data_IF_686835333805
#
_entry.id   IF_686835333805
#
_cell.length_a   1.000
_cell.length_b   1.000
_cell.length_c   1.000
_cell.angle_alpha   90.00
_cell.angle_beta   90.00
_cell.angle_gamma   90.00
#
_symmetry.space_group_name_H-M   'P 1'
#
loop_
_entity.id
_entity.type
_entity.pdbx_description
1 polymer ?
#
# COMPACT_ATOMS: atom_id res chain seq x y z
N UNK A 1 0.07 21.16 5.08
CA UNK A 1 -0.70 21.55 3.63
C UNK A 1 -0.45 22.54 2.95
N UNK A 2 0.85 22.19 2.91
CA UNK A 2 2.00 22.96 1.87
C UNK A 2 2.15 22.53 0.58
N UNK A 3 2.34 20.99 -0.54
CA UNK A 3 2.76 20.86 -1.14
C UNK A 3 1.49 19.62 -1.56
N UNK A 4 -0.22 20.20 -1.17
CA UNK A 4 -0.95 19.96 -1.97
C UNK A 4 -1.36 18.09 -1.44
N UNK A 5 -0.65 17.53 -0.86
CA UNK A 5 0.04 15.83 -0.84
C UNK A 5 -0.84 15.67 0.60
N UNK A 6 -1.90 14.40 0.32
CA UNK A 6 -3.16 13.98 1.23
C UNK A 6 -2.38 13.25 2.42
N UNK A 7 -2.54 13.69 3.52
CA UNK A 7 -2.22 12.51 4.64
C UNK A 7 -2.68 11.54 5.00
N UNK A 8 -2.43 10.12 4.79
CA UNK A 8 -2.55 8.94 4.51
C UNK A 8 -2.37 8.62 6.38
N UNK A 9 -3.26 7.42 6.97
CA UNK A 9 -2.79 6.90 7.78
C UNK A 9 -1.43 6.41 8.27
N UNK A 10 -1.07 5.65 7.40
CA UNK A 10 0.56 5.12 6.95
C UNK A 10 1.74 5.86 7.13
N UNK A 11 1.15 6.72 7.10
CA UNK A 11 2.14 8.17 7.30
C UNK A 11 2.72 8.51 8.99
N UNK A 12 1.16 8.33 9.76
CA UNK A 12 1.82 8.13 11.19
C UNK A 12 2.75 7.08 11.99
N UNK A 13 3.24 6.22 10.72
CA UNK A 13 4.66 5.90 11.31
C UNK A 13 5.81 6.09 10.82
N UNK A 14 5.73 7.02 9.96
CA UNK A 14 6.90 7.93 9.44
C UNK A 14 7.73 8.60 10.38
N UNK A 15 7.33 9.27 11.54
CA UNK A 15 8.33 9.44 12.41
C UNK A 15 8.84 8.29 13.33
N UNK A 16 8.12 7.53 13.34
CA UNK A 16 9.22 6.20 13.76
C UNK A 16 10.40 5.84 13.26
N UNK A 17 9.85 5.47 11.65
CA UNK A 17 11.05 5.39 10.78
C UNK A 17 12.08 6.38 10.88
N UNK A 18 11.96 7.23 10.85
CA UNK A 18 13.01 8.74 10.67
C UNK A 18 13.87 8.66 12.17
N UNK A 19 13.28 8.40 13.48
CA UNK A 19 13.98 8.34 14.11
C UNK A 19 14.71 7.16 14.51
N UNK A 20 14.80 5.79 13.83
CA UNK A 20 15.61 4.72 13.52
C UNK A 20 16.88 5.26 12.56
N UNK A 21 16.70 5.57 11.64
CA UNK A 21 17.33 6.06 11.20
C UNK A 21 18.34 7.38 11.42
N UNK A 22 17.36 8.47 12.30
CA UNK A 22 18.25 9.37 12.88
C UNK A 22 18.92 8.74 14.48
N UNK A 23 18.71 7.95 15.15
CA UNK A 23 20.00 7.46 16.25
C UNK A 23 20.47 6.74 15.72
N UNK A 24 20.58 6.01 14.30
CA UNK A 24 21.47 5.10 14.04
C UNK A 24 22.76 6.27 13.17
N UNK A 25 22.78 7.00 12.60
CA UNK A 25 23.63 8.16 12.26
C UNK A 25 23.92 8.88 13.25
N UNK A 26 23.40 9.44 14.29
CA UNK A 26 24.01 9.83 15.71
C UNK A 26 24.70 8.53 16.56
N UNK A 27 24.43 7.49 16.11
CA UNK A 27 25.34 6.13 16.92
C UNK A 27 27.05 6.53 15.96
N UNK A 28 26.51 6.27 15.04
CA UNK A 28 27.56 6.10 14.14
C UNK A 28 28.98 7.79 14.35
N UNK A 29 27.98 8.92 14.40
CA UNK A 29 28.22 10.13 14.90
C UNK A 29 29.40 9.93 16.11
N UNK A 30 28.80 9.63 16.90
CA UNK A 30 29.13 9.74 18.51
C UNK A 30 30.41 8.42 18.97
N UNK A 31 30.24 6.86 18.24
CA UNK A 31 31.06 5.98 18.37
C UNK A 31 32.61 6.48 17.21
N UNK A 32 32.52 7.52 16.56
CA UNK A 32 33.56 8.04 15.77
C UNK A 32 34.31 9.16 16.76
N UNK A 33 33.62 9.85 17.52
CA UNK A 33 34.21 10.69 18.22
C UNK A 33 34.59 10.11 19.75
N UNK A 34 34.01 9.05 20.25
CA UNK A 34 34.81 8.54 21.32
C UNK A 34 36.32 7.33 21.17
N UNK A 35 36.30 7.16 19.47
CA UNK A 35 37.34 6.79 18.92
C UNK A 35 38.61 7.83 19.56
N UNK A 36 38.28 9.20 18.94
CA UNK A 36 38.92 10.66 19.09
C UNK A 36 40.07 10.38 20.43
N UNK A 37 40.86 11.12 20.55
CA UNK A 37 41.95 11.49 21.48
C UNK A 37 41.02 12.61 22.11
N UNK A 38 40.40 12.41 23.82
CA UNK A 38 40.63 13.69 24.56
C UNK A 38 40.94 14.91 24.87
N UNK A 39 42.79 14.85 24.56
CA UNK A 39 43.34 15.61 24.88
C UNK A 39 43.44 16.25 23.70
N UNK A 40 43.06 16.12 22.31
CA UNK A 40 43.36 16.83 21.22
C UNK A 40 42.32 17.52 21.07
N UNK A 41 42.33 19.10 20.52
CA UNK A 41 42.01 20.42 20.21
C UNK A 41 40.08 19.69 19.45
N UNK A 42 39.03 20.68 20.21
CA UNK A 42 37.85 20.59 19.90
C UNK A 42 37.49 20.69 17.87
N UNK A 43 38.77 21.22 17.78
CA UNK A 43 38.79 21.32 16.15
C UNK A 43 39.18 20.37 15.30
N UNK A 44 40.43 19.97 16.20
CA UNK A 44 41.06 18.64 15.13
C UNK A 44 40.01 17.42 15.34
N UNK A 45 39.38 17.29 17.11
CA UNK A 45 38.22 16.24 16.94
C UNK A 45 37.61 15.80 15.76
N UNK A 46 36.82 17.20 15.68
CA UNK A 46 35.51 17.32 15.21
C UNK A 46 36.15 17.02 13.71
N UNK A 47 37.04 17.40 13.05
CA UNK A 47 37.89 17.26 11.75
C UNK A 47 37.95 16.01 11.62
N UNK A 48 38.77 15.28 12.77
CA UNK A 48 38.91 13.17 12.74
C UNK A 48 37.49 12.82 12.09
N UNK A 49 36.56 13.19 13.31
CA UNK A 49 35.05 12.11 13.68
C UNK A 49 34.35 12.83 12.17
N UNK A 50 34.62 13.91 11.76
CA UNK A 50 33.31 14.31 10.47
C UNK A 50 34.41 13.56 9.03
N UNK A 51 35.86 13.26 8.92
CA UNK A 51 36.46 13.01 7.87
C UNK A 51 35.72 11.02 7.90
N UNK A 52 35.45 10.17 8.90
CA UNK A 52 35.22 9.19 9.06
C UNK A 52 33.49 8.77 9.20
N UNK A 53 33.12 9.55 10.18
CA UNK A 53 31.71 9.08 10.08
C UNK A 53 30.57 10.09 9.07
N UNK A 54 31.22 11.17 8.84
CA UNK A 54 30.38 12.06 7.50
C UNK A 54 29.98 11.18 6.65
N UNK A 55 31.52 10.48 5.77
CA UNK A 55 31.37 9.96 4.84
C UNK A 55 30.50 8.36 4.71
N UNK A 56 30.49 7.95 5.74
CA UNK A 56 29.44 6.87 6.09
C UNK A 56 28.22 7.09 6.20
N UNK A 57 27.93 8.41 7.01
CA UNK A 57 26.27 8.82 6.78
C UNK A 57 25.74 9.66 5.42
N UNK A 58 26.58 9.98 4.92
CA UNK A 58 25.95 10.51 3.63
C UNK A 58 25.43 9.06 2.78
N UNK A 59 26.33 7.82 2.82
CA UNK A 59 26.41 6.90 1.89
C UNK A 59 24.96 6.19 2.30
N UNK A 60 24.41 5.95 3.58
CA UNK A 60 23.56 6.00 4.07
C UNK A 60 22.17 6.61 3.83
N UNK A 61 22.15 7.79 4.05
CA UNK A 61 21.16 8.80 3.73
C UNK A 61 21.08 9.20 1.91
N UNK A 62 22.30 8.90 1.41
CA UNK A 62 21.88 9.37 -0.26
C UNK A 62 20.87 7.43 -0.61
N UNK A 63 21.66 6.39 -0.13
CA UNK A 63 21.23 5.42 -0.46
C UNK A 63 19.28 5.25 0.14
N UNK A 64 18.87 5.70 1.32
CA UNK A 64 17.79 5.62 1.40
C UNK A 64 17.43 6.56 1.29
N UNK A 65 17.51 7.71 0.28
CA UNK A 65 17.00 8.99 0.10
C UNK A 65 16.80 8.37 -1.63
N UNK A 66 17.55 7.49 -2.44
CA UNK A 66 17.04 6.45 -4.14
C UNK A 66 16.14 5.61 -3.29
N UNK A 67 16.42 5.05 -2.49
CA UNK A 67 15.35 3.92 -2.04
C UNK A 67 13.72 4.26 -1.70
N UNK A 68 13.79 5.42 -1.41
CA UNK A 68 12.38 6.21 -1.39
C UNK A 68 12.07 6.96 -2.45
N UNK A 69 12.47 7.45 -3.28
CA UNK A 69 12.72 8.02 -4.52
C UNK A 69 11.85 6.71 -5.24
N UNK A 70 12.69 5.92 -4.99
CA UNK A 70 12.07 4.59 -6.28
C UNK A 70 11.11 4.32 -5.85
N UNK A 71 10.51 3.84 -4.39
CA UNK A 71 9.55 3.82 -3.93
C UNK A 71 8.07 4.68 -4.49
N UNK A 72 8.04 5.92 -4.87
CA UNK A 72 7.05 6.44 -5.20
C UNK A 72 6.86 6.24 -6.57
N UNK A 73 7.31 5.59 -7.73
CA UNK A 73 7.12 4.96 -8.99
C UNK A 73 5.97 3.87 -8.86
N UNK A 74 5.48 3.25 -8.01
CA UNK A 74 4.89 2.34 -7.70
C UNK A 74 3.70 2.84 -7.57
N UNK A 75 2.96 1.63 -8.46
CA UNK A 75 1.48 1.57 -8.64
C UNK A 75 -0.05 1.94 -7.47
N UNK A 76 0.95 1.64 -6.43
CA UNK A 76 -0.19 1.90 -5.44
C UNK A 76 0.08 3.28 -4.86
N UNK A 77 -1.47 4.10 -4.86
CA UNK A 77 -1.18 5.53 -4.33
C UNK A 77 -0.66 5.93 -2.96
N UNK A 78 -1.08 4.76 -2.48
CA UNK A 78 -0.43 5.11 -0.65
C UNK A 78 0.80 4.89 -0.24
N UNK A 79 1.09 3.74 -0.76
CA UNK A 79 3.10 3.70 -1.38
C UNK A 79 3.56 4.91 -1.49
N UNK A 80 3.30 5.45 -2.87
CA UNK A 80 3.75 6.56 -3.42
C UNK A 80 3.97 7.58 -2.63
N UNK A 81 2.13 8.05 -1.99
CA UNK A 81 2.41 9.15 -0.92
C UNK A 81 3.48 8.37 0.12
N UNK A 82 3.65 7.82 0.97
CA UNK A 82 4.55 7.38 1.92
C UNK A 82 5.38 7.88 1.73
N UNK A 83 6.02 6.99 0.91
CA UNK A 83 7.91 7.01 0.25
C UNK A 83 8.55 8.24 -0.06
N UNK A 84 7.21 8.81 -0.39
CA UNK A 84 7.61 10.66 -0.58
C UNK A 84 7.45 11.62 0.56
N UNK A 85 6.70 11.13 1.26
CA UNK A 85 6.96 11.96 2.84
C UNK A 85 8.47 11.34 3.56
N UNK A 86 9.02 10.25 3.16
CA UNK A 86 9.75 9.37 3.75
C UNK A 86 11.54 10.00 3.39
N UNK A 87 11.04 10.62 1.82
CA UNK A 87 12.33 10.54 1.05
C UNK A 87 12.55 11.95 0.98
N UNK A 88 11.63 12.65 1.46
CA UNK A 88 11.65 14.54 1.79
C UNK A 88 12.31 14.48 3.08
N UNK A 89 11.80 13.53 4.03
CA UNK A 89 12.21 13.87 5.41
C UNK A 89 13.54 13.09 5.91
N UNK A 90 14.16 12.30 4.82
CA UNK A 90 15.21 12.10 4.80
C UNK A 90 16.31 12.77 4.45
N UNK A 91 15.94 13.38 3.40
CA UNK A 91 17.06 14.54 3.01
C UNK A 91 17.22 15.74 4.20
N UNK A 92 15.82 16.24 4.74
CA UNK A 92 15.59 16.61 5.84
C UNK A 92 16.70 16.53 7.10
N UNK A 93 16.48 15.31 7.45
CA UNK A 93 17.13 14.69 8.29
C UNK A 93 18.96 15.02 8.26
N UNK A 94 19.04 14.38 7.33
CA UNK A 94 20.59 14.59 6.82
C UNK A 94 21.51 15.90 6.94
N UNK A 95 20.90 16.91 6.18
CA UNK A 95 20.94 18.57 6.22
C UNK A 95 20.87 18.42 7.96
N UNK A 96 20.04 18.34 8.53
CA UNK A 96 20.46 18.73 10.27
C UNK A 96 20.94 18.03 10.92
N UNK A 97 21.74 16.85 10.89
CA UNK A 97 22.54 16.19 10.91
C UNK A 97 23.42 16.65 11.33
N UNK A 98 24.30 16.64 10.23
CA UNK A 98 25.55 17.35 9.51
C UNK A 98 25.45 18.89 10.09
N UNK A 99 24.39 19.77 10.25
CA UNK A 99 24.83 20.54 10.63
C UNK A 99 24.32 21.01 12.15
N UNK A 100 23.26 20.53 12.08
CA UNK A 100 22.58 20.64 13.91
C UNK A 100 23.41 20.14 14.78
N UNK A 101 23.63 18.67 14.80
CA UNK A 101 24.20 17.81 15.50
C UNK A 101 25.82 18.17 15.44
N UNK A 102 26.20 18.12 14.33
CA UNK A 102 27.88 18.62 14.46
C UNK A 102 28.02 20.12 15.55
N UNK A 103 26.89 20.83 15.57
CA UNK A 103 27.12 22.07 16.53
C UNK A 103 26.82 22.03 18.09
N UNK A 104 25.85 20.57 18.15
CA UNK A 104 26.03 20.14 19.64
C UNK A 104 26.66 19.65 20.00
N UNK A 105 27.69 18.36 19.36
CA UNK A 105 28.57 17.41 19.07
C UNK A 105 30.15 18.51 19.30
N UNK A 106 30.61 19.64 18.96
CA UNK A 106 31.68 20.36 19.06
C UNK A 106 31.03 21.05 20.31
N UNK A 107 30.11 21.64 20.96
CA UNK A 107 29.30 22.36 22.24
C UNK A 107 29.69 21.10 23.12
N UNK A 108 29.45 19.91 22.89
CA UNK A 108 29.49 19.03 23.85
C UNK A 108 30.97 18.63 24.13
N UNK A 109 31.84 18.46 23.13
CA UNK A 109 33.47 18.51 22.95
C UNK A 109 34.09 19.87 24.04
N UNK A 110 33.36 21.23 23.98
CA UNK A 110 34.18 21.91 24.69
C UNK A 110 33.92 21.85 25.99
N UNK A 111 32.51 21.21 26.41
CA UNK A 111 32.28 21.12 27.89
C UNK A 111 33.32 19.93 28.38
N UNK A 112 33.36 18.73 27.48
CA UNK A 112 33.86 17.66 27.50
C UNK A 112 35.52 17.93 28.01
N UNK A 113 36.21 18.82 27.36
CA UNK A 113 37.24 20.15 27.49
C UNK A 113 37.88 20.24 29.30
N UNK A 114 36.74 20.86 29.37
CA UNK A 114 36.41 21.57 31.10
C UNK A 114 36.52 20.60 31.86
N UNK A 115 36.45 19.00 31.78
CA UNK A 115 36.29 17.86 32.83
C UNK A 115 35.13 17.86 33.24
N UNK A 116 33.78 18.12 32.70
CA UNK A 116 32.73 18.49 33.15
C UNK A 116 31.84 17.69 32.58
N UNK A 117 31.48 16.35 33.08
CA UNK A 117 29.96 15.77 32.79
C UNK A 117 29.01 16.27 32.47
N UNK A 118 28.41 15.95 31.40
CA UNK A 118 27.62 17.12 31.02
C UNK A 118 26.22 17.01 31.81
N UNK A 119 26.14 15.96 32.31
CA UNK A 119 24.70 16.04 33.32
C UNK A 119 24.95 15.62 34.41
N UNK A 120 25.92 14.47 34.68
CA UNK A 120 26.08 13.76 36.25
C UNK A 120 27.17 13.88 36.66
N UNK A 121 28.55 14.53 36.18
CA UNK A 121 29.71 14.56 36.91
C UNK A 121 30.40 13.59 37.71
N UNK A 122 30.51 11.87 37.20
CA UNK A 122 30.78 11.00 37.08
C UNK A 122 31.69 9.69 35.92
N UNK A 123 32.80 9.37 36.61
CA UNK A 123 33.83 8.41 35.28
C UNK A 123 32.66 6.56 35.36
N UNK A 124 32.88 6.90 33.23
CA UNK A 124 32.80 5.32 33.58
C UNK A 124 32.97 4.92 32.62
N UNK A 125 33.36 3.63 32.85
CA UNK A 125 34.59 2.40 32.33
C UNK A 125 33.38 2.19 31.18
N UNK A 126 34.44 1.57 29.81
CA UNK A 126 34.07 0.87 28.76
C UNK A 126 33.95 -0.57 28.92
N UNK A 127 32.73 -1.09 28.57
CA UNK A 127 32.71 -2.79 28.48
C UNK A 127 33.52 -3.12 26.97
N UNK A 128 33.70 -3.90 26.65
CA UNK A 128 33.83 -4.58 26.03
C UNK A 128 33.11 -5.70 26.22
N UNK A 129 32.05 -6.19 24.74
CA UNK A 129 31.10 -7.36 24.62
C UNK A 129 31.89 -7.96 23.30
N UNK A 130 32.42 -8.97 23.54
CA UNK A 130 32.11 -9.67 21.95
C UNK A 130 32.32 -11.39 22.34
N UNK A 131 31.18 -11.87 21.60
CA UNK A 131 31.86 -13.17 21.66
C UNK A 131 29.89 -14.06 21.12
N UNK A 132 29.05 -13.39 21.94
CA UNK A 132 28.09 -14.14 22.24
C UNK A 132 27.13 -13.70 21.00
N UNK A 133 27.41 -12.62 20.21
CA UNK A 133 26.43 -11.68 19.38
C UNK A 133 25.92 -12.29 18.07
N UNK A 134 27.34 -12.91 17.67
CA UNK A 134 27.84 -13.45 15.81
C UNK A 134 26.74 -15.06 15.99
N UNK A 135 26.62 -15.61 17.21
CA UNK A 135 26.15 -16.84 17.33
C UNK A 135 24.01 -16.62 17.73
N UNK A 136 24.31 -15.65 18.51
CA UNK A 136 22.58 -15.01 18.45
C UNK A 136 22.65 -14.63 17.01
N UNK A 137 23.10 -14.29 16.61
CA UNK A 137 22.23 -13.00 14.95
C UNK A 137 22.45 -14.42 13.82
N UNK A 138 23.42 -15.26 13.94
CA UNK A 138 23.38 -16.70 12.86
C UNK A 138 22.41 -17.30 13.06
N UNK A 139 21.58 -17.65 14.79
CA UNK A 139 20.62 -18.29 14.98
C UNK A 139 19.33 -17.22 14.66
N UNK A 140 19.17 -16.41 14.76
CA UNK A 140 18.35 -15.26 14.06
C UNK A 140 18.27 -15.14 13.19
N UNK A 141 18.99 -15.24 12.28
CA UNK A 141 18.73 -15.59 10.34
C UNK A 141 18.19 -16.66 10.26
N UNK A 142 18.77 -17.77 10.41
CA UNK A 142 18.00 -18.98 10.16
C UNK A 142 16.43 -19.17 10.73
N UNK A 143 16.13 -18.89 11.80
CA UNK A 143 14.62 -18.65 12.02
C UNK A 143 13.98 -17.37 11.32
N UNK A 144 14.48 -16.03 10.91
CA UNK A 144 13.97 -15.06 9.79
C UNK A 144 14.02 -15.92 8.84
N UNK A 145 15.02 -16.72 8.07
CA UNK A 145 14.64 -17.17 7.03
C UNK A 145 13.49 -18.24 7.13
N UNK A 146 14.00 -19.03 7.79
CA UNK A 146 12.45 -20.20 7.92
C UNK A 146 11.27 -19.19 7.80
N UNK A 147 11.06 -17.97 8.65
CA UNK A 147 9.52 -16.93 8.98
C UNK A 147 9.88 -16.90 6.94
N UNK A 148 10.34 -15.94 6.66
CA UNK A 148 9.96 -15.95 5.11
C UNK A 148 9.20 -17.05 4.05
N UNK A 149 9.58 -18.15 4.50
CA UNK A 149 9.25 -19.51 3.62
C UNK A 149 7.70 -19.53 4.30
N UNK A 150 7.90 -19.21 5.57
CA UNK A 150 6.35 -19.93 5.96
C UNK A 150 5.27 -18.53 5.96
N UNK A 151 5.38 -17.43 5.33
CA UNK A 151 4.55 -15.87 4.93
C UNK A 151 4.02 -16.18 4.22
N UNK A 152 2.56 -16.08 4.46
CA UNK A 152 0.94 -16.25 3.64
C UNK A 152 1.01 -14.57 2.83
N UNK A 153 0.63 -15.05 1.79
CA UNK A 153 0.68 -13.80 1.05
C UNK A 153 -1.39 -13.23 1.14
N UNK A 154 -1.56 -12.29 1.51
CA UNK A 154 -2.91 -11.53 1.44
C UNK A 154 -3.09 -10.68 2.64
N UNK A 155 -3.99 -9.51 2.62
CA UNK A 155 -4.20 -8.56 4.10
C UNK A 155 -5.52 -9.25 4.19
N UNK A 156 -5.81 -9.78 5.22
CA UNK A 156 -7.03 -10.29 5.86
C UNK A 156 -7.48 -8.56 6.08
N UNK A 157 -8.97 -8.47 5.88
CA UNK A 157 -9.71 -7.48 6.34
C UNK A 157 -10.20 -7.65 7.96
N UNK A 158 -10.05 -8.76 8.24
CA UNK A 158 -10.20 -8.93 9.67
C UNK A 158 -8.82 -8.30 10.27
N UNK A 159 -8.37 -8.31 10.01
CA UNK A 159 -6.93 -7.40 10.68
C UNK A 159 -6.74 -6.27 10.55
N UNK A 160 -7.74 -5.61 9.48
CA UNK A 160 -6.89 -4.13 9.63
C UNK A 160 -8.63 -3.47 10.63
N UNK A 161 -8.97 -4.53 10.89
CA UNK A 161 -9.86 -3.57 12.07
C UNK A 161 -9.72 -3.79 13.58
N UNK A 162 -10.01 -2.87 14.14
CA UNK A 162 -9.74 -2.57 15.89
C UNK A 162 -10.66 -3.84 15.83
N UNK A 163 -9.90 -4.71 17.65
CA UNK A 163 -9.53 -5.92 18.23
C UNK A 163 -10.98 -6.12 18.77
N UNK A 164 -11.79 -5.11 19.33
CA UNK A 164 -13.00 -4.98 19.81
C UNK A 164 -13.83 -4.12 19.00
N UNK A 165 -13.68 -4.21 17.67
CA UNK A 165 -14.91 -3.76 16.98
C UNK A 165 -15.96 -4.93 16.36
N UNK A 166 -16.67 -4.67 16.50
CA UNK A 166 -18.20 -5.40 15.70
C UNK A 166 -18.09 -6.27 14.68
N UNK A 167 -16.74 -5.17 13.86
CA UNK A 167 -16.34 -6.07 12.13
C UNK A 167 -15.79 -7.45 12.58
N UNK A 168 -15.03 -7.42 13.10
CA UNK A 168 -14.41 -8.63 13.63
C UNK A 168 -15.16 -9.73 13.66
N UNK A 169 -15.96 -9.95 14.56
CA UNK A 169 -17.11 -10.99 14.71
C UNK A 169 -18.47 -11.23 13.30
N UNK A 170 -18.05 -10.05 12.82
CA UNK A 170 -18.90 -10.16 11.14
C UNK A 170 -17.97 -10.61 10.29
N UNK A 171 -16.51 -10.56 9.97
CA UNK A 171 -15.77 -10.75 8.76
C UNK A 171 -15.46 -12.34 9.29
N UNK A 172 -15.77 -13.05 10.40
CA UNK A 172 -15.78 -14.32 11.03
C UNK A 172 -16.96 -15.16 10.67
N UNK A 173 -18.23 -14.40 10.59
CA UNK A 173 -19.14 -15.01 10.29
C UNK A 173 -19.88 -14.96 8.96
N UNK A 174 -19.22 -13.94 8.14
CA UNK A 174 -19.15 -13.68 6.82
C UNK A 174 -18.20 -14.64 6.24
N UNK A 175 -17.20 -14.86 6.81
CA UNK A 175 -16.44 -16.01 6.26
C UNK A 175 -16.27 -17.85 6.55
N UNK A 176 -17.44 -17.72 7.66
CA UNK A 176 -17.74 -18.76 7.98
C UNK A 176 -19.18 -19.37 6.91
N UNK A 177 -19.89 -18.39 6.88
CA UNK A 177 -21.13 -18.76 6.37
C UNK A 177 -21.54 -18.65 4.73
N UNK A 178 -20.64 -17.37 4.23
CA UNK A 178 -20.75 -16.79 3.06
C UNK A 178 -19.47 -16.41 2.34
N UNK A 179 -18.54 -17.61 2.77
CA UNK A 179 -17.63 -17.87 1.52
C UNK A 179 -17.44 -18.61 0.43
N UNK A 180 -18.65 -19.11 0.31
CA UNK A 180 -19.22 -20.02 -0.91
C UNK A 180 -19.54 -18.26 -1.85
N UNK A 181 -19.14 -17.94 -3.14
CA UNK A 181 -19.60 -17.09 -3.79
C UNK A 181 -19.17 -15.55 -3.04
N UNK A 182 -18.70 -15.32 -2.47
CA UNK A 182 -18.52 -14.02 -1.15
C UNK A 182 -19.01 -12.84 -2.20
N UNK A 183 -18.10 -13.02 -3.43
CA UNK A 183 -18.31 -11.80 -4.15
C UNK A 183 -19.16 -11.99 -5.44
N UNK A 184 -20.37 -10.48 -6.22
CA UNK A 184 -20.67 -10.63 -7.30
C UNK A 184 -20.02 -9.55 -8.34
N UNK A 185 -19.40 -11.01 -8.91
CA UNK A 185 -18.60 -10.05 -10.41
C UNK A 185 -19.98 -9.20 -11.17
N UNK A 186 -19.15 -8.49 -12.04
CA UNK A 186 -20.02 -7.60 -12.82
C UNK A 186 -18.89 -7.94 -14.06
N UNK A 187 -19.88 -7.96 -15.24
CA UNK A 187 -18.84 -8.28 -16.58
C UNK A 187 -20.06 -7.53 -17.48
N UNK A 188 -19.22 -6.52 -18.19
CA UNK A 188 -19.87 -5.11 -18.60
C UNK A 188 -18.73 -5.49 -20.02
N UNK A 189 -19.79 -5.62 -21.34
CA UNK A 189 -18.90 -5.61 -22.74
C UNK A 189 -18.71 -4.44 -22.88
N UNK A 190 -18.03 -4.28 -23.43
CA UNK A 190 -17.47 -2.35 -24.01
C UNK A 190 -17.07 -2.59 -25.17
N UNK A 191 -17.61 -1.51 -26.13
CA UNK A 191 -17.82 -1.28 -27.61
C UNK A 191 -18.84 -1.35 -28.07
N UNK A 192 -18.54 -0.95 -29.29
CA UNK A 192 -19.48 -0.58 -30.49
C UNK A 192 -20.37 -2.00 -30.53
N UNK A 193 -20.98 -2.08 -29.77
CA UNK A 193 -21.93 -3.90 -30.31
C UNK A 193 -23.20 -3.30 -30.58
N UNK A 194 -23.63 -3.88 -31.71
CA UNK A 194 -24.94 -3.88 -32.40
C UNK A 194 -25.63 -5.33 -31.57
N UNK A 195 -26.77 -5.13 -30.72
CA UNK A 195 -27.42 -6.16 -29.91
C UNK A 195 -28.67 -6.58 -31.00
N UNK A 196 -29.00 -5.93 -31.76
CA UNK A 196 -29.93 -6.64 -32.96
C UNK A 196 -29.38 -7.81 -33.88
N UNK A 197 -28.19 -7.99 -33.85
CA UNK A 197 -27.63 -8.89 -34.57
C UNK A 197 -27.46 -10.38 -33.92
N UNK A 198 -28.71 -11.31 -34.91
CA UNK A 198 -28.81 -12.53 -34.03
C UNK A 198 -27.21 -13.75 -33.75
N UNK A 199 -26.20 -13.28 -34.66
CA UNK A 199 -25.14 -13.57 -34.30
C UNK A 199 -24.44 -13.17 -32.92
N UNK A 200 -23.99 -12.02 -33.12
CA UNK A 200 -23.72 -11.30 -31.82
C UNK A 200 -24.55 -11.58 -30.44
N UNK A 201 -25.56 -11.37 -30.42
CA UNK A 201 -26.92 -12.13 -29.54
C UNK A 201 -26.12 -13.78 -28.82
N UNK A 202 -26.16 -14.28 -30.10
CA UNK A 202 -25.44 -16.11 -29.60
C UNK A 202 -24.32 -16.05 -29.00
N UNK A 203 -23.40 -15.44 -29.26
CA UNK A 203 -21.83 -15.29 -28.65
C UNK A 203 -21.86 -14.23 -27.47
N UNK A 204 -22.44 -13.85 -27.04
CA UNK A 204 -22.71 -13.04 -25.87
C UNK A 204 -23.41 -13.94 -24.68
N UNK A 205 -24.14 -14.40 -25.05
CA UNK A 205 -25.02 -15.96 -24.09
C UNK A 205 -24.15 -17.24 -24.28
N UNK A 206 -23.11 -17.62 -25.50
CA UNK A 206 -22.41 -18.69 -25.44
C UNK A 206 -21.42 -18.15 -24.20
N UNK A 207 -21.11 -16.72 -24.40
CA UNK A 207 -19.81 -16.62 -23.02
C UNK A 207 -19.98 -16.61 -21.97
N UNK A 208 -21.47 -16.05 -21.65
CA UNK A 208 -22.03 -16.19 -20.51
C UNK A 208 -22.34 -17.63 -20.22
N UNK A 209 -22.99 -18.34 -20.52
CA UNK A 209 -22.74 -19.65 -20.38
C UNK A 209 -21.87 -20.50 -20.40
N UNK A 210 -20.34 -20.34 -20.87
CA UNK A 210 -19.31 -20.58 -20.47
C UNK A 210 -18.32 -19.85 -19.13
N UNK A 211 -18.95 -18.70 -18.46
CA UNK A 211 -18.60 -18.20 -17.63
C UNK A 211 -19.24 -19.36 -16.43
N UNK A 212 -20.31 -19.19 -16.38
CA UNK A 212 -21.39 -20.17 -15.76
C UNK A 212 -21.00 -21.28 -15.21
N UNK A 213 -20.68 -21.91 -16.36
CA UNK A 213 -19.69 -23.38 -16.04
C UNK A 213 -18.54 -23.22 -15.50
N UNK A 214 -17.77 -21.77 -14.82
CA UNK A 214 -16.63 -22.32 -14.32
C UNK A 214 -16.89 -22.53 -12.76
N UNK A 215 -16.20 -23.56 -12.35
CA UNK A 215 -15.97 -23.73 -10.43
C UNK A 215 -16.74 -22.70 -9.37
N UNK A 216 -15.77 -21.36 -9.85
CA UNK A 216 -15.97 -20.40 -8.87
C UNK A 216 -17.00 -19.28 -9.12
N UNK A 217 -17.67 -19.26 -10.02
CA UNK A 217 -19.41 -18.99 -10.19
C UNK A 217 -20.03 -20.01 -9.72
N UNK A 218 -21.46 -19.00 -9.37
CA UNK A 218 -22.67 -19.87 -8.72
C UNK A 218 -23.63 -19.95 -9.99
N UNK A 219 -24.33 -21.34 -9.70
CA UNK A 219 -25.11 -21.66 -10.93
C UNK A 219 -26.15 -20.68 -11.52
N UNK A 220 -26.32 -21.20 -12.49
CA UNK A 220 -27.36 -20.29 -13.83
C UNK A 220 -28.90 -19.55 -12.92
N UNK A 221 -29.13 -20.14 -11.01
CA UNK A 221 -30.00 -19.49 -10.53
C UNK A 221 -29.58 -18.38 -9.96
N UNK A 222 -28.32 -18.10 -9.65
CA UNK A 222 -27.76 -16.88 -9.55
C UNK A 222 -26.95 -16.15 -10.22
N UNK A 223 -26.89 -15.95 -11.73
CA UNK A 223 -26.77 -15.19 -12.54
C UNK A 223 -27.95 -14.19 -12.95
N UNK A 224 -27.80 -12.99 -12.88
CA UNK A 224 -28.62 -11.93 -13.62
C UNK A 224 -28.19 -11.62 -15.00
N UNK A 225 -28.74 -12.15 -16.29
CA UNK A 225 -28.36 -11.65 -17.32
C UNK A 225 -29.47 -11.18 -17.94
N UNK A 226 -28.90 -9.27 -17.98
CA UNK A 226 -30.12 -8.78 -18.92
C UNK A 226 -30.67 -9.46 -19.93
N UNK A 227 -29.70 -9.35 -20.87
CA UNK A 227 -30.30 -10.46 -22.28
C UNK A 227 -30.90 -11.48 -22.49
N UNK A 228 -30.29 -12.51 -21.45
CA UNK A 228 -31.21 -13.54 -21.36
C UNK A 228 -32.86 -13.16 -21.06
N UNK A 229 -33.09 -12.37 -20.28
CA UNK A 229 -34.17 -11.91 -19.78
C UNK A 229 -34.95 -11.28 -20.99
N UNK A 230 -34.34 -10.61 -21.72
CA UNK A 230 -34.57 -9.98 -22.82
C UNK A 230 -35.17 -10.82 -24.25
N UNK A 231 -34.03 -11.91 -24.28
CA UNK A 231 -34.78 -12.92 -25.82
C UNK A 231 -36.02 -13.67 -24.93
N UNK A 232 -35.91 -14.12 -23.38
CA UNK A 232 -37.01 -14.95 -22.92
C UNK A 232 -38.56 -13.88 -23.36
N UNK A 233 -38.41 -12.62 -23.56
CA UNK A 233 -39.15 -11.66 -22.63
C UNK A 233 -39.89 -11.56 -24.50
N UNK A 234 -38.48 -10.97 -25.36
CA UNK A 234 -39.11 -11.07 -27.06
C UNK A 234 -40.01 -12.49 -27.45
N UNK A 235 -39.47 -13.28 -27.20
CA UNK A 235 -39.75 -14.78 -27.48
C UNK A 235 -41.55 -14.99 -27.14
N UNK A 236 -41.53 -14.55 -25.85
CA UNK A 236 -42.86 -14.77 -25.37
C UNK A 236 -43.75 -13.75 -25.78
N UNK A 237 -43.87 -12.25 -25.72
CA UNK A 237 -44.24 -11.29 -25.94
C UNK A 237 -44.43 -10.25 -27.67
N UNK A 238 -42.79 -10.92 -28.16
CA UNK A 238 -42.74 -9.74 -29.21
C UNK A 238 -43.69 -9.75 -30.32
N UNK A 239 -43.86 -11.14 -30.43
CA UNK A 239 -45.32 -11.16 -31.80
C UNK A 239 -46.55 -10.11 -31.58
N UNK A 240 -47.05 -10.70 -30.13
CA UNK A 240 -48.19 -10.21 -29.64
C UNK A 240 -48.26 -8.74 -29.43
N UNK A 241 -46.92 -7.80 -29.69
CA UNK A 241 -47.07 -6.43 -29.22
C UNK A 241 -46.37 -5.64 -30.49
N UNK A 242 -46.19 -6.52 -31.63
CA UNK A 242 -46.07 -6.21 -32.62
C UNK A 242 -44.42 -5.52 -32.75
N UNK A 243 -43.54 -5.80 -31.86
CA UNK A 243 -41.93 -5.27 -31.90
C UNK A 243 -41.41 -5.46 -32.55
N UNK A 244 -41.02 -4.82 -33.25
CA UNK A 244 -39.69 -4.62 -34.43
C UNK A 244 -38.13 -4.51 -33.48
N UNK A 245 -37.23 -5.57 -33.90
CA UNK A 245 -35.83 -5.72 -33.48
C UNK A 245 -35.23 -5.37 -34.45
N UNK A 246 -35.49 -5.13 -35.88
CA UNK A 246 -34.38 -5.56 -36.69
C UNK A 246 -33.52 -4.60 -36.70
N UNK A 247 -33.17 -3.26 -36.32
CA UNK A 247 -32.75 -2.29 -35.99
C UNK A 247 -32.21 -1.77 -34.79
N UNK A 248 -30.50 -1.43 -34.45
CA UNK A 248 -30.10 -1.33 -33.06
C UNK A 248 -31.45 -0.42 -32.29
N UNK A 249 -31.31 1.11 -33.70
CA UNK A 249 -31.98 2.04 -32.91
C UNK A 249 -33.17 1.75 -31.92
N UNK A 250 -33.94 0.81 -32.60
CA UNK A 250 -35.32 0.25 -32.47
C UNK A 250 -35.36 -0.48 -31.36
N UNK A 251 -34.18 -1.32 -31.60
CA UNK A 251 -33.99 -2.86 -30.36
C UNK A 251 -34.14 -1.90 -29.30
N UNK A 252 -32.71 -1.19 -28.97
CA UNK A 252 -32.49 -0.24 -28.00
C UNK A 252 -33.46 0.47 -27.30
N UNK A 253 -34.35 0.75 -28.31
CA UNK A 253 -35.10 1.54 -27.45
C UNK A 253 -37.08 1.05 -26.85
N UNK A 254 -37.32 -0.08 -27.80
CA UNK A 254 -37.79 -1.26 -26.97
C UNK A 254 -37.38 -1.72 -25.84
N UNK A 255 -35.89 -1.99 -25.72
CA UNK A 255 -35.58 -2.41 -24.55
C UNK A 255 -35.65 -1.55 -22.97
N UNK A 256 -35.07 0.04 -23.60
CA UNK A 256 -35.45 0.95 -22.67
C UNK A 256 -37.00 0.52 -21.92
N UNK A 257 -37.94 0.69 -22.79
CA UNK A 257 -39.63 0.76 -22.88
C UNK A 257 -39.97 -0.07 -21.81
N UNK A 258 -39.64 -1.63 -22.10
CA UNK A 258 -39.40 -2.47 -21.52
C UNK A 258 -38.72 -2.92 -20.03
N UNK A 259 -37.80 -2.23 -19.67
CA UNK A 259 -36.84 -2.27 -18.84
C UNK A 259 -37.28 -1.26 -17.60
N UNK A 260 -37.96 -0.35 -18.06
CA UNK A 260 -38.67 0.79 -17.05
C UNK A 260 -39.74 0.09 -16.82
N UNK A 261 -40.77 -0.93 -17.84
CA UNK A 261 -41.98 -1.51 -16.76
C UNK A 261 -42.07 -2.03 -15.74
N UNK A 262 -40.91 -3.28 -16.02
CA UNK A 262 -40.69 -4.02 -15.18
C UNK A 262 -39.96 -4.12 -13.75
N UNK A 263 -39.58 -2.70 -13.90
CA UNK A 263 -38.39 -1.75 -12.84
C UNK A 263 -37.86 -2.79 -11.46
N UNK A 264 -37.11 -2.97 -11.49
CA UNK A 264 -35.78 -2.67 -9.92
C UNK A 264 -34.15 -2.51 -10.54
N UNK A 265 -34.23 -3.48 -11.33
CA UNK A 265 -32.41 -3.87 -12.38
C UNK A 265 -32.06 -2.67 -12.96
N UNK A 266 -33.27 -1.99 -13.69
CA UNK A 266 -32.72 -1.33 -15.04
C UNK A 266 -31.76 0.15 -14.65
N UNK A 267 -31.91 0.54 -13.05
CA UNK A 267 -30.84 1.51 -12.66
C UNK A 267 -29.12 1.51 -12.87
N UNK A 268 -29.03 0.06 -13.11
CA UNK A 268 -27.61 -0.31 -13.66
C UNK A 268 -27.29 -0.20 -15.38
N UNK A 269 -28.16 -0.36 -16.00
CA UNK A 269 -28.56 -0.03 -17.36
C UNK A 269 -28.64 1.50 -17.58
N UNK A 270 -29.41 2.18 -16.99
CA UNK A 270 -29.74 3.68 -16.71
C UNK A 270 -27.93 4.45 -17.04
N UNK A 271 -26.75 3.71 -16.22
CA UNK A 271 -25.66 4.66 -15.71
C UNK A 271 -24.95 4.14 -16.60
N UNK A 272 -24.63 3.01 -17.31
CA UNK A 272 -23.40 2.26 -18.49
C UNK A 272 -23.64 2.85 -19.76
N UNK A 273 -25.11 3.28 -20.12
CA UNK A 273 -25.64 3.34 -21.57
C UNK A 273 -25.43 5.16 -21.81
N UNK A 274 -26.01 6.05 -20.92
CA UNK A 274 -26.69 7.01 -20.91
C UNK A 274 -25.65 7.78 -20.79
N UNK A 275 -24.11 7.64 -20.95
CA UNK A 275 -23.03 9.00 -20.93
C UNK A 275 -22.43 9.12 -21.87
N UNK A 276 -22.83 8.36 -23.12
CA UNK A 276 -22.33 8.17 -24.80
C UNK A 276 -23.03 8.73 -25.77
#
# INVERSE_FOLDING_TARGET
MHCGVPMIGMNMAAPFLMLGIGIDDAFVTLSAWHRTRPQDSVRERMAQTYSESAVSISITSITNMISFFIGTFTYFSSVMVFCLYLGTSVLMAYVWHITLFGACLALSGRAEKQQLHNITCKRVKSSSESGVVVVAFAAYLAVAVYGCTTINDGMQLRKTARYDSYSIPFYDFTAKYFSSFAYRPMIVFTGNITYSDPAIERQLLEFVEKVESHEFIGDEFYTDCWLRQWTKYMAKNGKYQGLNNSDEKTYIYNLQEVLEIYGYEARIIKHTYINY
#
